data_IF_839872777468
#
_entry.id   IF_839872777468
#
_cell.length_a   1.000
_cell.length_b   1.000
_cell.length_c   1.000
_cell.angle_alpha   90.00
_cell.angle_beta   90.00
_cell.angle_gamma   90.00
#
_symmetry.space_group_name_H-M   'P 1'
#
loop_
_entity.id
_entity.type
_entity.pdbx_description
1 polymer ?
#
# COMPACT_ATOMS: atom_id res chain seq x y z
N UNK A 1 -14.66 10.18 9.42
CA UNK A 1 -15.33 9.24 9.70
C UNK A 1 -15.53 8.56 11.01
N UNK A 2 -16.49 8.17 10.70
CA UNK A 2 -17.55 8.02 12.32
C UNK A 2 -17.69 6.29 13.19
N UNK A 3 -17.88 6.02 14.09
CA UNK A 3 -18.32 4.90 14.59
C UNK A 3 -18.80 3.74 13.74
N UNK A 4 -18.75 3.79 12.58
CA UNK A 4 -19.14 2.79 11.65
C UNK A 4 -17.81 1.68 11.87
N UNK A 5 -16.44 2.61 11.19
CA UNK A 5 -15.35 2.41 10.93
C UNK A 5 -14.98 1.52 11.93
N UNK A 6 -15.39 1.57 13.32
CA UNK A 6 -15.00 0.69 14.42
C UNK A 6 -15.37 -0.25 14.40
N UNK A 7 -16.60 -0.34 14.57
CA UNK A 7 -17.84 -1.46 14.29
C UNK A 7 -17.21 -2.58 13.14
N UNK A 8 -16.73 -1.96 12.39
CA UNK A 8 -16.38 -2.57 11.00
C UNK A 8 -15.23 -3.70 11.21
N UNK A 9 -14.31 -2.78 12.03
CA UNK A 9 -12.97 -3.23 12.67
C UNK A 9 -13.66 -4.45 13.56
N UNK A 10 -14.06 -4.15 14.78
CA UNK A 10 -14.21 -5.05 15.33
C UNK A 10 -14.83 -6.45 15.23
N UNK A 11 -16.03 -5.96 14.23
CA UNK A 11 -16.80 -7.64 13.43
C UNK A 11 -16.15 -8.07 12.84
N UNK A 12 -15.40 -7.22 11.34
CA UNK A 12 -15.10 -7.95 10.41
C UNK A 12 -13.21 -7.85 10.09
N UNK A 13 -12.72 -7.47 11.26
CA UNK A 13 -11.56 -7.48 10.96
C UNK A 13 -10.71 -6.10 10.46
N UNK A 14 -11.36 -5.69 9.54
CA UNK A 14 -10.98 -4.57 8.55
C UNK A 14 -11.48 -3.30 8.72
N UNK A 15 -10.72 -2.31 8.40
CA UNK A 15 -10.55 -0.72 9.38
C UNK A 15 -10.83 -0.34 8.05
N UNK A 16 -11.58 0.33 7.41
CA UNK A 16 -11.23 1.37 6.00
C UNK A 16 -11.31 2.91 6.54
N UNK A 17 -10.71 3.77 6.04
CA UNK A 17 -10.30 5.35 6.54
C UNK A 17 -9.98 5.97 4.91
N UNK A 18 -10.68 6.70 4.52
CA UNK A 18 -10.79 7.37 3.01
C UNK A 18 -9.93 8.66 4.17
N UNK A 19 -8.64 9.54 3.32
CA UNK A 19 -7.87 10.55 4.50
C UNK A 19 -9.16 11.87 3.37
N UNK A 20 -10.03 12.27 3.71
CA UNK A 20 -10.76 13.12 2.94
C UNK A 20 -9.56 14.83 2.61
N UNK A 21 -9.61 14.13 1.26
CA UNK A 21 -8.92 15.97 0.45
C UNK A 21 -9.75 16.33 -0.22
N UNK A 22 -9.52 17.90 -0.18
CA UNK A 22 -9.88 18.93 -0.63
C UNK A 22 -9.19 19.28 -1.65
N UNK A 23 -9.31 18.77 -3.07
CA UNK A 23 -8.75 19.84 -4.20
C UNK A 23 -8.29 21.15 -4.43
N UNK A 24 -9.80 21.73 -4.12
CA UNK A 24 -10.20 23.51 -4.17
C UNK A 24 -8.93 24.12 -3.29
N UNK A 25 -8.33 23.05 -2.35
CA UNK A 25 -7.17 24.02 -1.55
C UNK A 25 -6.08 23.72 -2.44
N UNK A 26 -5.25 23.30 -3.05
CA UNK A 26 -3.87 22.64 -3.89
C UNK A 26 -3.60 23.68 -4.43
N UNK A 27 -2.33 24.24 -4.38
CA UNK A 27 -1.70 25.64 -5.14
C UNK A 27 -1.49 24.88 -6.69
N UNK A 28 -1.54 24.01 -6.94
CA UNK A 28 -1.08 23.28 -7.93
C UNK A 28 -1.84 21.95 -8.14
N UNK A 29 -3.11 21.70 -9.03
CA UNK A 29 -3.96 20.71 -8.64
C UNK A 29 -3.54 19.67 -8.59
N UNK A 30 -2.92 19.29 -10.23
CA UNK A 30 -2.09 18.12 -10.93
C UNK A 30 -1.01 17.42 -9.75
N UNK A 31 -0.03 18.59 -9.12
CA UNK A 31 1.03 17.93 -8.62
C UNK A 31 0.42 17.89 -7.12
N UNK A 32 -0.44 18.48 -6.65
CA UNK A 32 -1.37 18.35 -5.52
C UNK A 32 -1.75 16.93 -5.46
N UNK A 33 -2.66 17.08 -6.31
CA UNK A 33 -2.84 15.19 -6.49
C UNK A 33 -1.76 13.98 -6.59
N UNK A 34 -1.34 14.08 -7.21
CA UNK A 34 -0.43 12.88 -7.26
C UNK A 34 0.88 12.89 -6.09
N UNK A 35 1.03 14.30 -4.77
CA UNK A 35 1.53 13.70 -3.89
C UNK A 35 1.15 13.21 -2.71
N UNK A 36 -0.38 13.86 -3.04
CA UNK A 36 -1.46 13.33 -1.92
C UNK A 36 -1.54 11.50 -2.48
N UNK A 37 -2.25 11.36 -3.51
CA UNK A 37 -1.73 9.67 -4.33
C UNK A 37 -0.70 9.11 -4.19
N UNK A 38 1.04 9.35 -3.77
CA UNK A 38 1.90 8.93 -3.80
C UNK A 38 2.10 8.97 -2.65
N UNK A 39 1.92 9.83 -1.48
CA UNK A 39 1.73 9.88 0.48
C UNK A 39 1.70 8.17 0.65
N UNK A 40 0.55 7.45 0.13
CA UNK A 40 -0.14 6.07 0.37
C UNK A 40 1.12 4.84 0.31
N UNK A 41 1.40 4.96 -1.04
CA UNK A 41 2.93 3.92 -1.32
C UNK A 41 4.33 4.23 -0.37
N UNK A 42 4.54 5.85 -0.58
CA UNK A 42 5.38 6.36 -0.02
C UNK A 42 5.75 5.74 1.97
N UNK A 43 4.33 5.81 2.44
CA UNK A 43 4.30 5.69 3.50
C UNK A 43 4.64 3.68 4.00
N UNK A 44 4.12 3.02 2.81
CA UNK A 44 3.95 1.62 3.07
C UNK A 44 5.34 0.94 2.41
N UNK A 45 6.43 1.97 1.49
CA UNK A 45 7.84 1.40 1.09
C UNK A 45 7.99 2.12 2.68
N UNK A 46 8.23 2.94 3.64
CA UNK A 46 8.79 3.68 4.65
C UNK A 46 8.23 2.85 5.95
N UNK A 47 7.31 2.18 6.19
CA UNK A 47 6.80 1.07 6.79
C UNK A 47 8.00 -0.24 6.92
N UNK A 48 7.72 -1.01 5.84
CA UNK A 48 8.57 -1.78 5.18
C UNK A 48 10.02 -1.96 5.52
N UNK A 49 10.06 -0.81 5.31
CA UNK A 49 11.97 -0.55 5.34
C UNK A 49 12.24 -0.50 7.05
N UNK A 50 11.66 0.27 7.38
CA UNK A 50 11.30 0.38 8.92
C UNK A 50 11.28 -1.28 9.50
N UNK A 51 10.41 -2.19 9.40
CA UNK A 51 10.41 -3.37 9.42
C UNK A 51 11.67 -4.45 9.45
N UNK A 52 11.98 -4.12 8.24
CA UNK A 52 13.54 -4.58 8.15
C UNK A 52 14.46 -4.41 8.70
N UNK A 53 14.91 -2.71 9.30
CA UNK A 53 15.89 -2.57 9.94
C UNK A 53 15.48 -3.11 11.48
N UNK A 54 14.15 -3.01 11.94
CA UNK A 54 14.02 -3.51 12.88
C UNK A 54 14.21 -5.17 13.44
N UNK A 55 14.04 -6.20 12.17
CA UNK A 55 13.91 -7.12 12.52
C UNK A 55 15.95 -7.02 12.35
N UNK A 56 16.64 -6.97 11.33
CA UNK A 56 17.87 -7.20 11.31
C UNK A 56 19.04 -6.42 12.96
N UNK A 57 18.20 -5.40 13.59
CA UNK A 57 18.85 -5.01 14.43
C UNK A 57 18.55 -6.05 15.96
N UNK A 58 17.11 -6.84 15.96
CA UNK A 58 16.50 -7.57 16.55
C UNK A 58 17.56 -8.72 17.22
N UNK A 59 17.31 -9.08 15.58
CA UNK A 59 18.24 -10.48 15.81
C UNK A 59 19.43 -10.53 16.59
N UNK A 60 20.22 -9.23 16.49
CA UNK A 60 21.87 -8.70 16.72
C UNK A 60 22.01 -8.82 18.37
N UNK A 61 20.39 -8.38 19.18
CA UNK A 61 20.20 -7.52 20.43
C UNK A 61 19.67 -8.80 20.97
N UNK A 62 19.83 -8.67 22.73
CA UNK A 62 18.80 -9.20 23.62
C UNK A 62 17.51 -9.12 23.14
N UNK A 63 17.11 -7.75 22.40
CA UNK A 63 15.60 -7.53 22.23
C UNK A 63 14.68 -8.57 21.28
N UNK A 64 15.93 -10.10 20.75
CA UNK A 64 14.68 -10.73 20.12
C UNK A 64 14.00 -11.55 21.21
N UNK A 65 14.08 -11.32 22.03
CA UNK A 65 12.93 -12.08 23.12
C UNK A 65 11.57 -10.81 23.28
N UNK A 66 11.88 -9.86 23.33
CA UNK A 66 10.66 -9.15 23.19
C UNK A 66 9.93 -8.93 22.28
N UNK A 67 10.71 -8.76 20.74
CA UNK A 67 9.92 -8.72 19.36
C UNK A 67 10.05 -9.50 19.01
N UNK A 68 8.68 -10.15 18.02
CA UNK A 68 8.83 -11.59 17.23
C UNK A 68 9.18 -11.34 16.05
N UNK A 69 10.26 -11.71 15.61
CA UNK A 69 10.94 -11.74 14.56
C UNK A 69 10.00 -12.40 13.19
N UNK A 70 8.96 -13.10 13.11
CA UNK A 70 8.28 -13.32 12.30
C UNK A 70 7.22 -12.19 12.60
N UNK A 71 6.50 -11.47 13.60
CA UNK A 71 5.69 -10.29 13.06
C UNK A 71 6.29 -9.82 12.46
N UNK A 72 7.53 -9.04 12.80
CA UNK A 72 8.40 -8.25 11.95
C UNK A 72 8.56 -8.35 10.72
N UNK A 73 8.74 -9.67 10.44
CA UNK A 73 9.02 -9.83 8.72
C UNK A 73 7.60 -9.84 8.08
N UNK A 74 6.14 -10.47 8.94
CA UNK A 74 5.35 -10.39 8.13
C UNK A 74 4.98 -8.61 8.10
N UNK A 75 5.03 -8.16 9.06
CA UNK A 75 5.37 -6.08 8.89
C UNK A 75 6.05 -5.72 7.72
N UNK A 76 7.10 -6.67 7.61
CA UNK A 76 7.76 -5.79 6.19
C UNK A 76 7.11 -6.15 4.72
N UNK A 77 6.58 -7.52 5.09
CA UNK A 77 6.35 -8.32 3.69
C UNK A 77 4.47 -7.74 3.57
N UNK A 78 3.74 -7.72 4.57
CA UNK A 78 2.37 -6.89 3.96
C UNK A 78 2.78 -5.16 3.78
N UNK A 79 3.67 -4.96 4.24
CA UNK A 79 4.18 -3.08 3.82
C UNK A 79 4.54 -3.20 2.15
N UNK A 80 5.49 -3.91 2.15
CA UNK A 80 6.39 -4.19 1.04
C UNK A 80 4.88 -4.46 -0.38
N UNK A 81 4.00 -5.41 -0.29
CA UNK A 81 3.26 -6.01 -0.92
C UNK A 81 2.30 -4.74 -1.17
N UNK A 82 1.62 -4.32 0.01
CA UNK A 82 0.56 -3.23 -0.55
C UNK A 82 1.07 -1.71 -1.11
N UNK A 83 2.45 -1.92 -1.14
CA UNK A 83 3.42 -0.54 -1.66
C UNK A 83 3.53 -1.13 -3.26
N UNK A 84 3.49 -2.12 -3.31
CA UNK A 84 4.19 -2.84 -5.06
C UNK A 84 2.41 -3.22 -5.51
N UNK A 85 1.30 -3.24 -4.68
CA UNK A 85 0.10 -2.89 -5.03
C UNK A 85 -0.58 -1.20 -5.41
N UNK A 86 -0.52 -0.52 -4.60
CA UNK A 86 -0.74 0.59 -4.75
C UNK A 86 -0.11 1.49 -5.92
N UNK A 87 1.09 1.00 -6.19
CA UNK A 87 1.80 1.44 -7.50
C UNK A 87 0.97 0.93 -8.96
N UNK A 88 -0.01 -0.15 -8.96
CA UNK A 88 -0.80 -0.58 -10.07
C UNK A 88 -1.89 0.57 -10.67
N UNK A 89 -1.44 1.01 -12.08
CA UNK A 89 -2.50 1.68 -12.41
C UNK A 89 -3.62 1.30 -13.08
N UNK A 90 -4.30 1.29 -11.76
CA UNK A 90 -5.49 0.84 -12.06
C UNK A 90 -6.58 1.10 -10.81
N UNK A 91 -7.41 1.78 -11.30
CA UNK A 91 -8.65 2.31 -10.26
C UNK A 91 -9.45 1.17 -9.24
N UNK A 92 -9.56 1.36 -8.02
CA UNK A 92 -9.13 2.97 -7.83
C UNK A 92 -7.58 3.01 -6.96
N UNK A 93 -6.82 2.19 -7.43
CA UNK A 93 -5.43 2.58 -6.72
C UNK A 93 -4.54 3.70 -7.11
N UNK A 94 -3.73 4.12 -5.72
CA UNK A 94 -3.02 5.13 -5.78
C UNK A 94 -2.57 5.37 -7.08
N UNK A 95 -1.37 4.67 -7.34
CA UNK A 95 -0.85 4.46 -8.62
C UNK A 95 -1.74 4.79 -9.77
N UNK A 96 -2.89 4.68 -9.96
CA UNK A 96 -3.98 4.99 -10.94
C UNK A 96 -3.95 6.73 -10.56
N UNK A 97 -4.49 7.10 -9.92
CA UNK A 97 -4.45 8.43 -9.52
C UNK A 97 -3.07 9.08 -10.11
N UNK A 98 -2.31 8.61 -10.15
CA UNK A 98 -0.87 9.23 -10.17
C UNK A 98 -0.43 9.50 -11.86
N UNK A 99 -1.00 8.14 -11.69
CA UNK A 99 -1.30 7.80 -13.69
C UNK A 99 -2.15 8.52 -14.64
N UNK A 100 -3.47 8.89 -13.76
CA UNK A 100 -4.34 9.78 -14.89
C UNK A 100 -3.76 11.14 -14.91
N UNK A 101 -3.12 11.67 -13.75
CA UNK A 101 -2.75 12.88 -13.74
C UNK A 101 -1.95 13.47 -14.87
N UNK A 102 -1.01 12.50 -15.52
CA UNK A 102 0.11 12.73 -16.78
C UNK A 102 -0.69 12.02 -18.06
N UNK A 103 -1.55 10.95 -17.34
CA UNK A 103 -2.59 11.47 -18.68
C UNK A 103 -4.16 11.27 -18.81
N UNK A 104 -4.52 12.40 -19.22
CA UNK A 104 -5.57 13.01 -18.26
C UNK A 104 -6.83 12.27 -18.96
N UNK A 105 -6.83 11.69 -20.34
CA UNK A 105 -7.84 10.80 -21.09
C UNK A 105 -8.26 9.48 -20.36
N UNK A 106 -7.43 9.00 -19.44
CA UNK A 106 -7.93 7.84 -18.33
C UNK A 106 -8.57 8.30 -17.08
N UNK A 107 -8.83 9.71 -16.96
CA UNK A 107 -9.76 10.29 -16.04
C UNK A 107 -11.10 9.51 -15.61
N UNK A 108 -11.73 9.58 -17.00
CA UNK A 108 -12.99 9.04 -16.68
C UNK A 108 -13.11 8.03 -16.50
N UNK A 109 -11.78 6.66 -16.88
CA UNK A 109 -11.99 5.23 -16.08
C UNK A 109 -12.08 5.09 -14.78
N UNK A 110 -11.97 6.37 -13.45
CA UNK A 110 -11.62 6.64 -12.28
C UNK A 110 -12.85 5.99 -11.51
N UNK A 111 -14.20 6.49 -12.42
CA UNK A 111 -15.67 6.68 -11.87
C UNK A 111 -16.17 5.35 -12.71
N UNK A 112 -15.37 4.44 -13.45
CA UNK A 112 -16.29 3.16 -14.02
C UNK A 112 -16.02 2.09 -13.05
N UNK A 113 -16.85 1.50 -13.62
CA UNK A 113 -16.82 -0.42 -12.69
C UNK A 113 -15.87 -0.87 -13.41
N UNK A 114 -15.12 -0.43 -14.74
CA UNK A 114 -13.94 -1.52 -14.49
C UNK A 114 -12.67 -1.25 -13.81
N UNK A 115 -12.86 -0.40 -12.84
CA UNK A 115 -11.13 -0.31 -12.16
C UNK A 115 -11.81 -2.05 -11.30
N UNK A 116 -12.87 -2.17 -10.19
CA UNK A 116 -13.30 -3.12 -9.50
C UNK A 116 -13.35 -4.27 -10.24
N UNK A 117 -13.76 -4.33 -11.42
CA UNK A 117 -13.83 -5.42 -11.89
C UNK A 117 -12.02 -5.68 -12.67
N UNK A 118 -11.01 -5.40 -12.85
CA UNK A 118 -9.81 -5.04 -13.25
C UNK A 118 -9.40 -5.80 -11.57
N UNK A 119 -9.28 -5.13 -10.41
CA UNK A 119 -8.91 -5.77 -9.18
C UNK A 119 -9.68 -7.07 -8.85
N UNK A 120 -10.50 -7.63 -9.33
CA UNK A 120 -11.22 -8.94 -8.88
C UNK A 120 -10.27 -10.08 -9.63
N UNK A 121 -10.20 -9.71 -10.92
CA UNK A 121 -9.40 -10.20 -11.77
C UNK A 121 -8.23 -10.68 -11.60
N UNK A 122 -7.25 -9.84 -11.14
CA UNK A 122 -5.78 -9.59 -10.44
C UNK A 122 -6.23 -10.33 -9.20
N UNK A 123 -7.12 -10.71 -8.10
CA UNK A 123 -6.92 -11.59 -7.25
C UNK A 123 -7.58 -12.73 -7.34
N UNK A 124 -8.23 -13.22 -8.70
CA UNK A 124 -8.44 -14.42 -9.30
C UNK A 124 -7.32 -14.87 -9.59
N UNK A 125 -6.66 -14.44 -10.54
CA UNK A 125 -5.71 -14.91 -11.82
C UNK A 125 -3.86 -15.14 -11.26
N UNK A 126 -3.98 -14.77 -9.28
CA UNK A 126 -2.89 -14.95 -9.35
C UNK A 126 -1.75 -14.18 -9.06
N UNK A 127 -1.97 -12.79 -9.51
CA UNK A 127 -0.89 -11.89 -9.99
C UNK A 127 -0.50 -11.20 -8.56
N UNK A 128 -1.33 -11.15 -7.37
CA UNK A 128 -1.13 -11.03 -6.40
C UNK A 128 -0.26 -12.00 -5.89
N UNK A 129 0.36 -12.92 -5.96
CA UNK A 129 1.06 -14.11 -5.68
C UNK A 129 2.81 -13.54 -6.23
N UNK A 130 2.56 -12.80 -7.50
CA UNK A 130 3.57 -12.33 -8.12
C UNK A 130 4.02 -11.38 -7.64
N UNK A 131 3.23 -10.36 -6.94
CA UNK A 131 3.71 -9.13 -6.50
C UNK A 131 4.32 -9.42 -4.94
N UNK A 132 3.73 -10.80 -4.23
CA UNK A 132 4.72 -11.10 -2.90
C UNK A 132 6.12 -11.82 -3.34
N UNK A 133 6.38 -12.37 -4.27
CA UNK A 133 7.57 -13.10 -4.69
C UNK A 133 8.36 -11.73 -5.43
N UNK A 134 8.16 -10.72 -5.62
CA UNK A 134 8.72 -9.15 -5.69
C UNK A 134 9.00 -8.91 -4.11
N UNK A 135 8.05 -8.64 -3.63
CA UNK A 135 8.40 -8.26 -2.16
C UNK A 135 9.28 -9.00 -1.36
N UNK A 136 9.16 -10.29 -1.47
CA UNK A 136 9.72 -11.38 -0.94
C UNK A 136 11.40 -10.94 -1.42
N UNK A 137 11.59 -10.81 -2.74
CA UNK A 137 13.23 -10.82 -3.16
C UNK A 137 13.44 -9.77 -2.74
N UNK A 138 12.87 -8.60 -2.47
CA UNK A 138 13.28 -7.21 -1.92
C UNK A 138 13.89 -7.58 -0.43
N UNK A 139 12.89 -8.21 0.30
CA UNK A 139 13.14 -8.21 1.37
C UNK A 139 14.66 -9.17 1.60
N UNK A 140 14.57 -10.26 0.97
CA UNK A 140 16.00 -11.17 0.76
C UNK A 140 17.30 -10.17 0.25
N UNK A 141 16.85 -9.66 -0.92
CA UNK A 141 18.16 -8.56 -1.20
C UNK A 141 18.76 -7.23 -0.11
N UNK A 142 17.46 -7.19 0.90
CA UNK A 142 17.74 -5.97 1.87
C UNK A 142 18.24 -6.77 3.35
N UNK A 143 17.66 -7.92 3.53
CA UNK A 143 18.49 -8.30 4.58
C UNK A 143 19.33 -9.55 4.69
N UNK A 144 19.91 -9.88 3.55
CA UNK A 144 20.89 -10.87 3.29
C UNK A 144 20.51 -12.28 3.59
N UNK A 145 18.57 -12.49 4.07
CA UNK A 145 18.75 -14.01 3.99
C UNK A 145 17.57 -14.62 2.75
#
# INVERSE_FOLDING_TARGET
MGWYSIIFLCIGGIYWGQMPVNPSKFRSPKWGNILVSAAGPLLNLSLGILFLILLKVSSSSPLAELVSSQFLLLGARINLILFLFNLLPIPPLDGFHVFSEFFPSFKPLENSPYGLLALMIIFSTGLTSGLADVADLMIRAVSGM
#
